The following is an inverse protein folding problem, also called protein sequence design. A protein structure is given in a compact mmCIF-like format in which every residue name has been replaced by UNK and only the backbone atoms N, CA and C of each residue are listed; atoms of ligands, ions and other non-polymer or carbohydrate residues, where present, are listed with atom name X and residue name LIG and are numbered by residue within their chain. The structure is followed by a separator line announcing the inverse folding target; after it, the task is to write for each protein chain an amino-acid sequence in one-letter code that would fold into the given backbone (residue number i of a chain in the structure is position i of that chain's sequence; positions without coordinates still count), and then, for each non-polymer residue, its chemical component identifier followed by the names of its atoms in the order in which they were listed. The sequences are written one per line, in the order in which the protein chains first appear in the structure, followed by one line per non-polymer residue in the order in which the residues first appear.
data_IF_945134454400
#
_entry.id   IF_945134454400
#
_cell.length_a   1.000
_cell.length_b   1.000
_cell.length_c   1.000
_cell.angle_alpha   90.00
_cell.angle_beta   90.00
_cell.angle_gamma   90.00
#
_symmetry.space_group_name_H-M   'P 1'
#
loop_
_entity.id
_entity.type
_entity.pdbx_description
1 polymer ?
#
# COMPACT_ATOMS: atom_id res chain seq x y z
N UNK A 1 3.70 0.76 11.88
CA UNK A 1 2.59 1.06 11.07
C UNK A 1 1.29 0.75 11.32
N UNK A 2 1.15 -0.68 10.95
CA UNK A 2 -0.12 -1.36 11.32
C UNK A 2 -0.42 -1.42 12.38
N UNK A 3 0.30 -2.18 13.42
CA UNK A 3 0.43 -2.41 14.85
C UNK A 3 -0.30 -0.59 15.30
N UNK A 4 0.36 0.56 15.08
CA UNK A 4 0.41 1.71 15.88
C UNK A 4 -1.15 2.01 15.39
N UNK A 5 -1.67 1.85 13.75
CA UNK A 5 -2.67 2.53 13.62
C UNK A 5 -3.96 1.68 13.82
N UNK A 6 -3.57 0.49 14.64
CA UNK A 6 -4.63 -0.11 15.49
C UNK A 6 -4.59 0.00 16.87
N UNK A 7 -3.84 0.25 17.42
CA UNK A 7 -3.65 0.14 18.60
C UNK A 7 -4.71 0.74 19.15
N UNK A 8 -5.66 1.89 18.23
CA UNK A 8 -6.55 3.25 19.05
C UNK A 8 -7.82 2.48 18.63
N UNK A 9 -8.01 1.33 17.98
CA UNK A 9 -9.31 0.94 17.52
C UNK A 9 -9.78 0.58 18.27
N UNK A 10 -11.75 0.92 18.43
CA UNK A 10 -12.32 0.66 19.54
C UNK A 10 -13.56 -0.33 19.46
N UNK A 11 -13.02 -0.50 17.56
CA UNK A 11 -14.43 -1.73 17.21
C UNK A 11 -13.76 -2.96 16.99
N UNK A 12 -14.14 -4.14 17.09
CA UNK A 12 -14.40 -5.35 16.59
C UNK A 12 -13.37 -5.24 14.30
N UNK A 13 -12.36 -5.66 14.82
CA UNK A 13 -11.35 -5.95 13.46
C UNK A 13 -11.32 -7.08 13.24
N UNK A 14 -10.76 -7.75 11.94
CA UNK A 14 -9.97 -8.72 11.58
C UNK A 14 -9.48 -8.11 10.26
N UNK A 15 -8.17 -8.77 10.87
CA UNK A 15 -6.41 -8.29 10.34
C UNK A 15 -6.07 -9.26 9.09
N UNK A 16 -6.37 -9.26 7.48
CA UNK A 16 -5.49 -10.17 6.58
C UNK A 16 -4.42 -9.09 5.78
N UNK A 17 -3.52 -9.99 5.57
CA UNK A 17 -2.16 -9.70 4.81
C UNK A 17 -2.62 -10.23 3.43
N UNK A 18 -2.56 -8.87 2.74
CA UNK A 18 -2.47 -9.07 0.74
C UNK A 18 -1.04 -8.58 0.63
N UNK A 19 -0.62 -9.54 -0.43
CA UNK A 19 0.14 -8.86 -1.15
C UNK A 19 0.00 -9.06 -2.84
N UNK A 20 -0.18 -7.69 -3.53
CA UNK A 20 -0.53 -7.26 -4.78
C UNK A 20 0.73 -7.09 -5.18
N UNK A 21 1.36 -7.97 -6.97
CA UNK A 21 1.92 -7.62 -7.83
C UNK A 21 1.29 -7.15 -9.06
N UNK A 22 2.53 -6.18 -9.73
CA UNK A 22 1.96 -5.87 -11.29
C UNK A 22 2.49 -6.52 -11.84
N UNK A 23 1.78 -6.91 -12.89
CA UNK A 23 2.47 -7.70 -14.02
C UNK A 23 3.26 -6.48 -15.11
N UNK A 24 4.47 -6.33 -15.28
CA UNK A 24 5.11 -5.95 -16.36
C UNK A 24 5.41 -7.16 -17.62
N UNK A 25 4.43 -7.38 -18.55
CA UNK A 25 4.81 -7.83 -19.84
C UNK A 25 3.72 -8.12 -20.73
N UNK A 26 2.42 -8.80 -20.30
CA UNK A 26 1.10 -8.74 -21.15
C UNK A 26 -0.05 -8.00 -20.46
N UNK A 27 -0.61 -7.24 -21.28
CA UNK A 27 -1.75 -6.46 -21.22
C UNK A 27 -1.18 -5.89 -19.56
N UNK A 28 -0.55 -4.55 -19.77
CA UNK A 28 -0.59 -3.41 -18.81
C UNK A 28 -1.78 -3.27 -18.30
N UNK A 29 -2.17 -4.02 -17.05
CA UNK A 29 -3.40 -4.11 -16.51
C UNK A 29 -4.04 -4.80 -15.32
N UNK A 30 -3.63 -6.26 -14.92
CA UNK A 30 -3.90 -7.02 -14.23
C UNK A 30 -2.76 -7.05 -13.11
N UNK A 31 -3.72 -7.31 -11.78
CA UNK A 31 -3.28 -7.39 -10.61
C UNK A 31 -3.21 -8.59 -10.11
N UNK A 32 -2.16 -9.07 -9.49
CA UNK A 32 -2.07 -10.43 -9.16
C UNK A 32 -2.58 -10.64 -7.82
N UNK A 33 -3.15 -10.54 -6.72
CA UNK A 33 -3.90 -10.14 -5.39
C UNK A 33 -3.18 -11.78 -4.68
N UNK A 34 -1.97 -11.92 -3.99
CA UNK A 34 -1.93 -13.23 -3.50
C UNK A 34 -1.90 -13.10 -1.78
N UNK A 35 -3.37 -13.67 -0.84
CA UNK A 35 -3.41 -13.36 0.34
C UNK A 35 -2.48 -14.34 0.94
N UNK A 36 -1.38 -13.95 2.03
CA UNK A 36 -0.54 -14.42 3.41
C UNK A 36 -1.17 -15.26 4.10
N UNK A 37 -2.56 -15.87 3.96
CA UNK A 37 -3.67 -16.37 4.96
C UNK A 37 -4.00 -17.79 4.06
N UNK A 38 -4.56 -18.52 4.93
CA UNK A 38 -5.27 -19.92 4.28
C UNK A 38 -6.55 -19.49 3.73
N UNK A 39 -7.13 -18.36 4.08
CA UNK A 39 -8.68 -18.49 3.60
C UNK A 39 -8.88 -17.86 2.02
N UNK A 40 -7.37 -17.41 1.42
CA UNK A 40 -7.56 -15.89 0.29
C UNK A 40 -7.72 -16.39 -0.65
N UNK A 41 -8.74 -17.45 -1.11
CA UNK A 41 -9.52 -17.85 -2.33
C UNK A 41 -10.59 -18.45 -2.55
N UNK A 42 -11.27 -18.16 -1.63
CA UNK A 42 -13.22 -18.22 -1.53
C UNK A 42 -13.34 -16.88 -2.16
N UNK A 43 -14.21 -17.23 -3.23
CA UNK A 43 -15.26 -16.27 -3.98
C UNK A 43 -16.05 -15.87 -2.44
N UNK A 44 -15.86 -14.33 -2.62
CA UNK A 44 -17.43 -14.09 -1.95
C UNK A 44 -16.74 -13.84 -0.16
N UNK A 45 -15.32 -14.34 0.46
CA UNK A 45 -14.98 -13.85 1.35
C UNK A 45 -15.39 -12.02 1.90
N UNK A 46 -15.22 -10.87 1.18
CA UNK A 46 -15.35 -9.91 1.34
C UNK A 46 -16.38 -9.39 1.24
N UNK A 47 -17.51 -10.27 0.70
CA UNK A 47 -18.75 -9.50 -0.11
C UNK A 47 -19.73 -9.15 1.29
N UNK A 48 -20.38 -7.82 1.40
CA UNK A 48 -20.66 -6.87 2.14
C UNK A 48 -20.11 -6.51 3.56
N UNK A 49 -18.61 -6.56 3.28
CA UNK A 49 -18.05 -6.24 4.35
C UNK A 49 -17.14 -4.68 4.01
N UNK A 50 -17.06 -4.06 5.46
CA UNK A 50 -16.34 -2.41 5.15
C UNK A 50 -14.95 -2.98 5.44
N UNK A 51 -14.15 -2.40 4.50
CA UNK A 51 -12.30 -2.98 3.96
C UNK A 51 -12.13 -1.66 4.41
N UNK A 52 -10.83 -1.57 5.20
CA UNK A 52 -9.46 -0.71 5.15
C UNK A 52 -8.75 -1.06 4.42
N UNK A 53 -7.74 -0.77 3.50
CA UNK A 53 -6.72 -1.04 2.96
C UNK A 53 -5.76 -0.41 3.83
N UNK A 54 -4.70 -0.69 4.33
CA UNK A 54 -3.85 0.00 4.97
C UNK A 54 -1.98 -0.14 4.02
N UNK A 55 -1.53 0.75 3.06
CA UNK A 55 -0.27 0.76 2.90
C UNK A 55 0.31 1.96 3.33
N UNK A 56 2.00 1.80 3.53
CA UNK A 56 2.42 2.32 3.96
C UNK A 56 3.25 3.58 3.01
N UNK A 57 3.29 3.18 1.25
CA UNK A 57 3.24 4.55 0.79
C UNK A 57 2.41 4.14 -0.49
N UNK A 58 1.66 5.50 -0.70
CA UNK A 58 1.15 5.40 -2.09
C UNK A 58 1.93 6.78 -2.69
N UNK A 59 2.46 6.07 -4.04
CA UNK A 59 3.32 6.94 -5.06
C UNK A 59 2.31 7.29 -6.16
N UNK A 60 2.31 6.29 -7.73
CA UNK A 60 1.51 6.89 -8.47
C UNK A 60 -0.16 6.53 -8.29
N UNK A 61 -0.46 5.65 -7.30
CA UNK A 61 -2.01 5.51 -7.10
C UNK A 61 -2.23 4.24 -7.69
N UNK A 62 -1.56 3.39 -8.69
CA UNK A 62 -1.74 2.30 -9.59
C UNK A 62 -2.39 1.23 -8.91
N UNK A 63 -1.69 0.61 -7.97
CA UNK A 63 -1.82 -0.53 -7.39
C UNK A 63 -3.06 0.02 -6.58
N UNK A 64 -3.18 0.86 -5.68
CA UNK A 64 -4.14 1.02 -4.66
C UNK A 64 -5.56 1.02 -5.38
N UNK A 65 -5.50 1.68 -6.68
CA UNK A 65 -6.72 2.21 -7.28
C UNK A 65 -7.08 0.81 -8.25
N UNK A 66 -6.18 -0.13 -8.49
CA UNK A 66 -7.18 -1.50 -8.33
C UNK A 66 -7.30 -2.62 -7.60
N UNK A 67 -6.84 -2.05 -6.27
CA UNK A 67 -7.15 -3.12 -5.59
C UNK A 67 -8.85 -2.28 -4.85
N UNK A 68 -8.41 -1.18 -4.96
CA UNK A 68 -10.39 -0.85 -4.82
C UNK A 68 -11.44 -1.32 -5.77
N UNK A 69 -10.78 -0.99 -6.89
CA UNK A 69 -11.54 -1.67 -8.08
C UNK A 69 -12.07 -3.40 -7.87
N UNK A 70 -11.20 -3.74 -7.80
CA UNK A 70 -11.20 -5.44 -7.37
C UNK A 70 -12.34 -5.67 -6.30
N UNK A 71 -12.22 -4.86 -4.81
CA UNK A 71 -12.72 -5.45 -3.87
C UNK A 71 -13.69 -4.71 -3.93
N UNK A 72 -14.98 -4.00 -4.44
CA UNK A 72 -15.77 -3.23 -5.13
C UNK A 72 -16.32 -4.42 -5.74
N UNK A 73 -15.98 -4.88 -7.19
CA UNK A 73 -16.57 -5.90 -7.66
C UNK A 73 -16.45 -6.91 -7.12
N UNK A 74 -16.13 -7.30 -6.07
CA UNK A 74 -16.29 -8.24 -5.44
C UNK A 74 -17.43 -8.33 -4.37
N UNK A 75 -17.97 -7.04 -4.48
CA UNK A 75 -19.15 -6.84 -3.28
C UNK A 75 -18.82 -6.37 -2.19
N UNK A 76 -17.89 -5.99 -2.00
CA UNK A 76 -17.29 -5.15 -0.44
C UNK A 76 -18.02 -4.30 -0.06
N UNK A 77 -19.00 -3.67 0.51
CA UNK A 77 -19.88 -2.63 1.09
C UNK A 77 -18.92 -1.46 0.76
N UNK A 78 -17.94 -1.39 1.78
CA UNK A 78 -17.20 0.00 1.52
C UNK A 78 -15.73 -0.43 1.66
N UNK A 79 -14.48 0.24 0.78
CA UNK A 79 -13.14 0.13 0.42
C UNK A 79 -12.74 1.24 0.77
N UNK A 80 -12.12 1.88 2.01
CA UNK A 80 -10.93 2.87 2.43
C UNK A 80 -9.88 2.93 2.48
N UNK A 81 -8.96 3.11 1.21
CA UNK A 81 -7.67 3.31 1.03
C UNK A 81 -7.34 4.37 2.43
N UNK A 82 -5.88 3.72 2.92
CA UNK A 82 -5.46 4.55 3.95
C UNK A 82 -3.82 4.14 3.58
N UNK A 83 -3.30 5.69 4.01
CA UNK A 83 -1.75 5.61 4.12
C UNK A 83 -0.75 6.33 4.94
N UNK A 84 0.61 5.67 5.24
CA UNK A 84 1.12 6.35 5.82
C UNK A 84 1.88 7.69 5.23
N UNK A 85 2.41 7.52 4.15
CA UNK A 85 2.87 8.44 3.29
C UNK A 85 1.94 8.58 1.72
N UNK A 86 1.36 9.72 1.20
CA UNK A 86 1.00 10.13 0.06
C UNK A 86 1.86 10.80 -0.83
N UNK A 87 2.33 10.47 -2.02
CA UNK A 87 3.44 11.52 -2.82
C UNK A 87 2.18 12.02 -3.77
N UNK A 88 1.73 12.94 -3.77
CA UNK A 88 0.92 13.59 -4.42
C UNK A 88 1.35 14.53 -5.74
N UNK A 89 2.62 14.24 -6.01
CA UNK A 89 3.22 15.15 -7.32
C UNK A 89 4.20 14.67 -8.06
N UNK A 90 3.58 13.88 -7.85
CA UNK A 90 4.79 12.26 -8.56
C UNK A 90 4.55 12.19 -10.03
N UNK A 91 5.74 11.83 -11.20
CA UNK A 91 5.22 12.12 -12.44
C UNK A 91 4.30 10.65 -12.41
N UNK A 92 3.21 10.47 -13.50
CA UNK A 92 1.94 9.53 -13.84
C UNK A 92 1.22 8.90 -12.59
N UNK A 93 0.84 9.94 -11.49
CA UNK A 93 -0.12 9.45 -10.74
C UNK A 93 -1.60 9.60 -11.12
N UNK A 94 -2.21 9.21 -10.88
CA UNK A 94 -3.91 8.89 -10.72
C UNK A 94 -4.65 10.07 -10.77
N UNK A 95 -4.72 10.64 -11.59
CA UNK A 95 -6.11 12.02 -11.52
C UNK A 95 -6.85 12.06 -9.91
N UNK A 96 -7.39 11.03 -10.26
CA UNK A 96 -9.08 10.98 -9.57
C UNK A 96 -8.77 10.16 -8.51
N UNK A 97 -7.65 9.40 -7.93
CA UNK A 97 -7.55 9.10 -6.81
C UNK A 97 -7.08 9.43 -5.66
N UNK A 98 -7.33 9.14 -4.68
CA UNK A 98 -6.53 10.16 -3.47
C UNK A 98 -6.80 8.77 -1.83
N UNK A 99 -5.88 8.90 -1.22
CA UNK A 99 -6.37 7.73 0.07
C UNK A 99 -7.53 8.79 0.58
N UNK A 100 -8.22 7.63 1.59
CA UNK A 100 -9.36 8.38 2.81
C UNK A 100 -8.50 8.81 3.50
N UNK A 101 -7.84 8.29 4.08
CA UNK A 101 -6.58 9.35 4.84
C UNK A 101 -5.32 9.08 4.45
N UNK A 102 -4.70 9.77 4.74
CA UNK A 102 -3.06 9.81 4.59
C UNK A 102 -2.36 10.20 5.75
N UNK A 103 -1.66 9.68 6.44
CA UNK A 103 -0.76 10.18 7.79
C UNK A 103 -0.12 11.73 7.82
N UNK A 104 0.53 11.40 6.08
CA UNK A 104 1.60 12.70 5.99
C UNK A 104 1.62 12.67 4.12
N UNK A 105 1.70 13.89 3.44
CA UNK A 105 1.74 13.87 1.97
C UNK A 105 3.07 14.66 2.28
N UNK A 106 3.80 14.36 1.13
CA UNK A 106 5.58 14.14 0.97
C UNK A 106 5.13 14.34 -0.74
N UNK A 107 6.69 15.29 -0.96
CA UNK A 107 7.23 15.80 -2.04
C UNK A 107 7.55 13.83 -2.91
N UNK A 108 7.81 14.28 -3.79
CA UNK A 108 8.63 12.90 -5.39
C UNK A 108 10.11 12.94 -4.61
N UNK A 109 10.03 12.03 -3.34
CA UNK A 109 11.18 11.76 -2.80
C UNK A 109 11.49 10.23 -2.46
N UNK A 110 12.72 9.77 -2.63
CA UNK A 110 13.02 8.56 -2.13
C UNK A 110 12.97 8.07 -0.67
N UNK A 111 12.25 7.59 -0.02
CA UNK A 111 12.12 7.75 1.95
C UNK A 111 12.60 5.93 2.12
N UNK A 112 12.81 5.93 2.97
CA UNK A 112 13.44 4.70 3.80
C UNK A 112 12.88 4.98 5.08
N UNK A 113 12.82 3.66 5.95
CA UNK A 113 12.63 3.81 7.11
C UNK A 113 11.13 3.32 7.56
N UNK A 114 10.72 2.97 8.32
CA UNK A 114 9.53 2.76 9.48
C UNK A 114 8.65 1.25 8.29
N UNK A 115 9.50 0.57 8.03
CA UNK A 115 8.92 -0.35 7.50
C UNK A 115 9.07 -0.27 5.82
N UNK A 116 9.64 1.26 5.71
CA UNK A 116 9.90 1.82 3.97
C UNK A 116 11.32 0.71 3.80
N UNK A 117 11.87 -0.12 2.82
CA UNK A 117 13.22 -0.10 2.30
C UNK A 117 13.96 0.13 0.90
N UNK A 118 15.56 0.16 1.21
CA UNK A 118 16.10 0.28 -0.09
C UNK A 118 16.69 -1.59 -0.21
N UNK A 119 16.33 -2.34 -0.91
CA UNK A 119 16.90 -3.67 -1.29
C UNK A 119 17.22 -4.09 -0.20
N UNK A 120 16.06 -4.35 0.50
CA UNK A 120 15.45 -5.25 2.30
C UNK A 120 16.64 -4.48 3.07
N UNK A 121 16.82 -3.35 2.76
CA UNK A 121 17.75 -2.42 4.20
C UNK A 121 17.08 -1.67 4.45
N UNK A 122 17.46 -0.50 5.96
CA UNK A 122 16.79 0.60 6.51
C UNK A 122 15.19 0.13 7.26
N UNK A 123 14.80 -1.23 6.64
CA UNK A 123 13.04 -1.09 7.20
C UNK A 123 13.04 -1.46 9.03
N UNK A 124 13.98 -1.45 9.66
CA UNK A 124 13.85 -1.06 11.27
C UNK A 124 14.58 0.06 11.53
N UNK A 125 15.01 1.43 10.99
CA UNK A 125 15.11 2.93 11.33
C UNK A 125 13.41 3.13 11.55
N UNK A 126 13.76 3.67 12.78
CA UNK A 126 12.23 4.15 13.72
C UNK A 126 11.76 5.38 12.64
N UNK A 127 12.38 6.47 12.64
CA UNK A 127 11.63 7.47 11.32
C UNK A 127 11.58 7.35 10.20
N UNK A 128 11.35 7.95 9.32
CA UNK A 128 11.09 8.17 7.73
C UNK A 128 12.48 9.12 7.47
N UNK A 129 13.18 8.65 6.41
CA UNK A 129 14.45 9.30 6.24
C UNK A 129 14.44 9.90 4.61
N UNK A 130 14.62 10.65 3.87
CA UNK A 130 14.94 10.83 2.40
C UNK A 130 16.29 10.33 2.47
N UNK A 131 16.60 9.12 1.15
CA UNK A 131 18.19 8.52 1.63
C UNK A 131 18.42 9.79 0.14
N UNK A 132 19.75 10.08 0.18
CA UNK A 132 20.94 10.81 -0.56
C UNK A 132 20.87 10.32 -1.82
N UNK A 133 21.28 10.41 -2.75
CA UNK A 133 21.89 10.06 -4.12
C UNK A 133 23.16 9.17 -3.85
N UNK A 134 24.26 9.54 -2.96
CA UNK A 134 25.20 8.42 -2.12
C UNK A 134 24.45 7.15 -1.74
N UNK A 135 23.59 7.39 -0.43
CA UNK A 135 23.01 6.26 -0.61
C UNK A 135 22.57 5.41 -1.37
N UNK A 136 21.42 5.99 -2.13
CA UNK A 136 21.27 5.24 -3.40
C UNK A 136 22.19 4.70 -4.36
N UNK A 137 22.93 5.04 -4.50
CA UNK A 137 24.02 4.78 -5.48
C UNK A 137 24.88 3.63 -4.37
N UNK A 138 24.99 3.62 -3.11
CA UNK A 138 25.78 2.91 -2.54
C UNK A 138 24.91 1.41 -2.37
N UNK A 139 24.11 1.43 -2.56
CA UNK A 139 22.93 0.50 -2.09
C UNK A 139 22.27 -0.55 -2.94
N UNK A 140 22.48 0.17 -4.44
CA UNK A 140 21.57 -0.17 -5.66
C UNK A 140 21.60 -1.40 -5.77
N UNK A 141 23.23 -2.06 -5.64
CA UNK A 141 23.35 -3.70 -5.63
C UNK A 141 23.20 -4.18 -4.28
N UNK A 142 22.30 -5.18 -4.27
CA UNK A 142 21.85 -6.08 -3.63
C UNK A 142 22.60 -6.78 -2.64
#
# INVERSE_FOLDING_TARGET
MLCDALSQASVPYEIEFIRAKSYLGKTSGELEISSLGEAATAANEYRGKDLIIVEDIIDTGKTMTKLVAKFMSDNAKTVLPVTLLDKRDVEGRVRDFGPYLAGFSIADEFVVGFGLDYNGRFRDVLDVYILSEEGVDRYKEG
#
